data_IF_345746957705
#
_entry.id   IF_345746957705
#
_cell.length_a   1.000
_cell.length_b   1.000
_cell.length_c   1.000
_cell.angle_alpha   90.00
_cell.angle_beta   90.00
_cell.angle_gamma   90.00
#
_symmetry.space_group_name_H-M   'P 1'
#
loop_
_entity.id
_entity.type
_entity.pdbx_description
1 polymer ?
#
# COMPACT_ATOMS: atom_id res chain seq x y z
N UNK A 1 -24.17 -17.18 -8.51
CA UNK A 1 -23.67 -16.71 -7.35
C UNK A 1 -22.10 -16.50 -7.98
N UNK A 2 -21.15 -16.04 -8.24
CA UNK A 2 -19.96 -16.09 -8.52
C UNK A 2 -19.39 -16.22 -7.40
N UNK A 3 -17.99 -17.24 -7.53
CA UNK A 3 -17.36 -17.43 -5.80
C UNK A 3 -16.47 -16.29 -5.33
N UNK A 4 -16.81 -15.86 -4.63
CA UNK A 4 -16.48 -14.73 -4.12
C UNK A 4 -14.77 -15.15 -3.99
N UNK A 5 -13.64 -14.21 -4.39
CA UNK A 5 -12.47 -14.08 -4.73
C UNK A 5 -11.82 -13.95 -3.14
N UNK A 6 -11.88 -15.15 -2.61
CA UNK A 6 -10.67 -14.88 -1.35
C UNK A 6 -9.55 -14.21 -1.50
N UNK A 7 -8.88 -13.54 -0.77
CA UNK A 7 -7.50 -12.77 -0.82
C UNK A 7 -6.89 -13.51 0.18
N UNK A 8 -7.31 -13.76 1.49
CA UNK A 8 -6.74 -14.39 2.61
C UNK A 8 -7.82 -14.64 2.90
N UNK A 9 -7.24 -15.87 4.03
CA UNK A 9 -7.44 -16.54 5.19
C UNK A 9 -6.67 -16.43 6.56
N UNK A 10 -7.73 -15.66 7.64
CA UNK A 10 -6.67 -15.60 8.81
C UNK A 10 -7.56 -16.52 9.77
N UNK A 11 -6.83 -16.99 10.75
CA UNK A 11 -7.35 -17.69 12.34
C UNK A 11 -7.25 -16.30 12.91
N UNK A 12 -8.70 -15.82 13.87
CA UNK A 12 -8.55 -15.27 15.18
C UNK A 12 -9.74 -15.91 15.92
N UNK A 13 -9.27 -15.94 17.13
CA UNK A 13 -9.53 -16.83 18.44
C UNK A 13 -10.31 -18.59 17.94
N UNK A 14 -9.26 -18.98 16.85
CA UNK A 14 -9.39 -19.96 16.88
C UNK A 14 -10.90 -20.01 15.98
N UNK A 15 -11.05 -19.20 15.35
CA UNK A 15 -12.13 -19.10 13.91
C UNK A 15 -11.72 -18.90 12.51
N UNK A 16 -11.43 -19.22 11.24
CA UNK A 16 -11.50 -19.01 10.40
C UNK A 16 -12.28 -18.05 9.18
N UNK A 17 -11.28 -16.57 9.37
CA UNK A 17 -11.81 -15.64 8.52
C UNK A 17 -11.55 -16.12 7.57
N UNK A 18 -12.23 -15.98 6.26
CA UNK A 18 -12.00 -15.82 5.09
C UNK A 18 -12.52 -13.86 4.54
N UNK A 19 -11.31 -12.89 4.15
CA UNK A 19 -11.22 -11.58 3.77
C UNK A 19 -11.14 -11.67 2.38
N UNK A 20 -11.97 -11.13 1.72
CA UNK A 20 -12.04 -10.65 0.02
C UNK A 20 -10.90 -9.55 -0.29
N UNK A 21 -10.57 -9.53 -1.20
CA UNK A 21 -9.87 -8.26 -1.56
C UNK A 21 -10.19 -6.80 -1.75
N UNK A 22 -11.73 -6.60 -1.81
CA UNK A 22 -12.52 -5.73 -1.06
C UNK A 22 -12.28 -5.12 0.37
N UNK A 23 -12.19 -5.93 0.68
CA UNK A 23 -12.22 -6.61 2.90
C UNK A 23 -10.81 -5.93 3.22
N UNK A 24 -9.63 -6.18 2.36
CA UNK A 24 -8.53 -6.25 2.44
C UNK A 24 -8.03 -4.62 2.63
N UNK A 25 -8.13 -4.65 0.99
CA UNK A 25 -7.91 -2.68 0.41
C UNK A 25 -8.75 -1.99 1.93
N UNK A 26 -9.71 -2.46 2.09
CA UNK A 26 -10.93 -1.05 2.92
C UNK A 26 -9.70 -1.16 4.22
N UNK A 27 -9.49 -2.26 5.22
CA UNK A 27 -8.55 -2.48 6.20
C UNK A 27 -6.97 -1.42 5.76
N UNK A 28 -6.44 -2.30 4.73
CA UNK A 28 -5.11 -1.48 4.28
C UNK A 28 -4.84 0.08 4.92
N UNK A 29 -6.49 0.38 3.75
CA UNK A 29 -6.30 1.90 3.61
C UNK A 29 -6.74 2.56 5.07
N UNK A 30 -7.24 2.27 5.84
CA UNK A 30 -7.59 2.41 6.84
C UNK A 30 -6.50 2.50 8.47
N UNK A 31 -5.98 1.45 7.96
CA UNK A 31 -4.72 1.26 8.85
C UNK A 31 -3.74 2.04 8.30
N UNK A 32 -3.66 2.12 7.54
CA UNK A 32 -2.47 3.43 7.09
C UNK A 32 -2.61 4.66 7.50
N UNK A 33 -3.80 5.12 7.34
CA UNK A 33 -4.07 6.58 7.47
C UNK A 33 -4.61 7.11 8.86
N UNK A 34 -4.74 5.68 9.52
CA UNK A 34 -4.55 5.98 11.43
C UNK A 34 -3.34 5.86 11.90
N UNK A 35 -2.50 5.28 11.18
CA UNK A 35 -0.89 4.97 11.55
C UNK A 35 -0.29 6.12 11.13
N UNK A 36 -0.69 7.19 10.10
CA UNK A 36 0.40 7.74 9.65
C UNK A 36 -0.67 9.34 10.77
N UNK A 37 -1.85 9.78 10.76
CA UNK A 37 -2.48 10.77 11.67
C UNK A 37 -1.91 11.02 13.13
N UNK A 38 -1.55 9.11 13.92
CA UNK A 38 -1.67 9.15 14.83
C UNK A 38 0.37 9.79 15.18
N UNK A 39 1.29 8.93 13.97
CA UNK A 39 2.72 9.76 13.91
C UNK A 39 2.61 11.12 13.58
N UNK A 40 2.01 11.82 12.78
CA UNK A 40 1.72 13.53 12.95
C UNK A 40 1.27 13.73 14.13
N UNK A 41 0.34 13.55 15.05
CA UNK A 41 -0.45 13.69 16.54
C UNK A 41 1.29 13.91 17.50
N UNK A 42 1.83 12.70 17.06
CA UNK A 42 3.14 12.62 18.04
C UNK A 42 4.36 13.53 17.42
N UNK A 43 4.44 13.92 16.76
CA UNK A 43 5.25 14.88 15.86
C UNK A 43 6.33 14.25 15.36
N UNK A 44 6.21 13.26 15.06
CA UNK A 44 7.34 12.42 14.92
C UNK A 44 7.49 12.37 13.23
N UNK A 45 7.44 13.25 12.70
CA UNK A 45 7.26 13.30 11.23
C UNK A 45 6.90 14.36 10.85
N UNK A 46 6.84 15.42 9.89
CA UNK A 46 6.00 16.65 9.30
C UNK A 46 5.97 15.93 8.25
N UNK A 47 4.00 16.61 7.63
CA UNK A 47 3.62 15.89 6.36
C UNK A 47 4.51 16.23 5.14
N UNK A 48 5.45 17.00 5.20
CA UNK A 48 6.41 17.15 3.64
C UNK A 48 7.07 16.13 3.59
N UNK A 49 7.44 15.84 4.74
CA UNK A 49 8.64 14.67 4.45
C UNK A 49 7.99 13.35 4.41
N UNK A 50 6.95 12.98 4.96
CA UNK A 50 6.08 11.84 4.18
C UNK A 50 5.48 11.91 2.53
N UNK A 51 5.63 13.21 2.06
CA UNK A 51 5.16 13.35 0.55
C UNK A 51 6.39 13.02 -0.25
N UNK A 52 7.67 13.16 0.34
CA UNK A 52 8.87 13.38 0.03
C UNK A 52 8.54 11.71 -0.31
N UNK A 53 9.22 11.12 0.78
CA UNK A 53 9.07 9.57 0.89
C UNK A 53 8.06 8.66 0.03
N UNK A 54 7.11 9.24 0.05
CA UNK A 54 5.61 8.82 -1.00
C UNK A 54 6.45 8.77 -2.39
N UNK A 55 6.81 9.89 -2.80
CA UNK A 55 7.87 10.12 -4.07
C UNK A 55 8.80 8.81 -4.25
N UNK A 56 9.52 8.83 -3.04
CA UNK A 56 10.75 8.12 -3.37
C UNK A 56 10.41 7.11 -3.84
N UNK A 57 9.71 6.03 -2.72
CA UNK A 57 9.25 4.63 -2.83
C UNK A 57 8.05 4.51 -4.28
N UNK A 58 7.48 5.37 -4.25
CA UNK A 58 6.68 5.43 -5.98
C UNK A 58 8.06 5.06 -7.13
N UNK A 59 9.01 5.83 -7.11
CA UNK A 59 10.22 5.91 -8.05
C UNK A 59 10.87 4.47 -7.93
N UNK A 60 11.32 4.17 -6.54
CA UNK A 60 11.58 2.71 -6.89
C UNK A 60 10.65 1.70 -7.13
N UNK A 61 9.76 1.72 -6.63
CA UNK A 61 9.26 0.37 -6.66
C UNK A 61 8.39 0.24 -8.35
N UNK A 62 7.76 1.67 -8.90
CA UNK A 62 7.44 1.49 -10.22
C UNK A 62 8.40 2.59 -11.42
N UNK A 63 9.51 2.44 -11.12
CA UNK A 63 10.48 2.67 -11.92
C UNK A 63 10.56 1.20 -13.06
N UNK A 64 9.89 1.16 -14.09
CA UNK A 64 9.42 0.20 -15.57
C UNK A 64 11.27 -0.51 -15.61
N UNK A 65 10.77 -1.90 -15.35
CA UNK A 65 12.12 -2.57 -16.27
C UNK A 65 12.08 -2.68 -17.36
N UNK A 66 11.13 -2.11 -18.09
CA UNK A 66 11.02 -2.02 -19.65
C UNK A 66 11.15 -0.34 -20.46
N UNK A 67 11.84 0.61 -19.78
CA UNK A 67 12.43 1.68 -20.88
C UNK A 67 13.47 0.98 -21.87
N UNK A 68 12.42 1.27 -23.04
CA UNK A 68 13.43 0.48 -24.08
C UNK A 68 14.85 1.80 -23.87
N UNK A 69 16.09 1.30 -24.36
CA UNK A 69 17.39 2.07 -24.45
C UNK A 69 16.59 3.25 -25.65
N UNK A 70 17.05 4.45 -24.63
CA UNK A 70 16.71 6.26 -25.11
C UNK A 70 18.10 5.90 -26.72
N UNK A 71 17.25 5.96 -27.80
CA UNK A 71 17.60 5.82 -29.35
C UNK A 71 19.02 7.34 -29.29
N UNK A 72 20.22 7.14 -29.07
CA UNK A 72 21.37 8.40 -28.81
C UNK A 72 20.76 8.84 -30.20
N UNK A 73 20.02 9.92 -30.11
CA UNK A 73 20.47 10.65 -31.89
C UNK A 73 21.81 11.34 -31.84
N UNK A 74 22.10 10.49 -32.77
CA UNK A 74 23.19 11.31 -33.71
C UNK A 74 22.48 12.72 -34.39
#
# INVERSE_FOLDING_TARGET
>A
MEPKKVALKIIVDGKEKEISFEELTLANNLAQEALVKLLLKKQIFQAPELLEELGRVRQERYKAPDAPPAEEKK
#
